data_IF_260384229820
#
_entry.id   IF_260384229820
#
_cell.length_a   1.000
_cell.length_b   1.000
_cell.length_c   1.000
_cell.angle_alpha   90.00
_cell.angle_beta   90.00
_cell.angle_gamma   90.00
#
_symmetry.space_group_name_H-M   'P 1'
#
loop_
_entity.id
_entity.type
_entity.pdbx_description
1 polymer ?
#
# COMPACT_ATOMS: atom_id res chain seq x y z
N UNK A 1 16.91 -6.21 21.77
CA UNK A 1 17.59 -5.94 20.77
C UNK A 1 16.75 -4.69 19.62
N UNK A 2 17.06 -3.92 19.51
CA UNK A 2 16.29 -2.96 18.16
C UNK A 2 17.09 -3.17 17.41
N UNK A 3 16.61 -3.91 15.94
CA UNK A 3 16.54 -3.60 14.51
C UNK A 3 16.35 -2.65 14.16
N UNK A 4 17.60 -2.28 13.83
CA UNK A 4 17.59 -0.52 12.73
C UNK A 4 18.13 -1.28 11.00
N UNK A 5 16.94 -0.84 10.04
CA UNK A 5 17.67 -1.21 8.80
C UNK A 5 19.12 -1.08 8.27
N UNK A 6 19.25 -2.43 8.27
CA UNK A 6 20.77 -2.55 7.22
C UNK A 6 20.89 -1.81 6.44
N UNK A 7 21.79 -1.94 5.55
CA UNK A 7 21.99 -1.28 4.55
C UNK A 7 21.53 -1.97 3.24
N UNK A 8 20.94 -2.94 3.48
CA UNK A 8 20.40 -3.47 2.04
C UNK A 8 19.04 -3.14 2.13
N UNK A 9 17.86 -3.46 3.54
CA UNK A 9 17.24 -2.40 3.36
C UNK A 9 16.97 -1.29 3.58
N UNK A 10 17.46 -0.44 3.66
CA UNK A 10 17.91 1.22 3.47
C UNK A 10 18.12 1.30 2.05
N UNK A 11 18.84 -0.02 1.26
CA UNK A 11 18.88 0.68 -0.42
C UNK A 11 17.49 0.01 -1.16
N UNK A 12 16.76 -0.04 -0.50
CA UNK A 12 15.20 -1.35 -1.01
C UNK A 12 14.36 -0.15 -0.37
N UNK A 13 14.58 0.75 0.80
CA UNK A 13 13.48 1.59 1.36
C UNK A 13 13.52 2.94 0.48
N UNK A 14 14.17 3.30 0.01
CA UNK A 14 13.98 4.42 -1.27
C UNK A 14 13.03 4.32 -2.36
N UNK A 15 13.77 3.21 -3.10
CA UNK A 15 13.15 2.79 -4.11
C UNK A 15 11.10 2.53 -3.90
N UNK A 16 11.05 1.41 -3.02
CA UNK A 16 9.65 1.03 -2.41
C UNK A 16 8.87 2.45 -2.36
N UNK A 17 9.87 3.33 -1.50
CA UNK A 17 8.43 4.80 -0.97
C UNK A 17 8.58 5.89 -2.76
N UNK A 18 9.81 5.61 -3.10
CA UNK A 18 9.34 5.83 -5.03
C UNK A 18 8.21 5.42 -5.52
N UNK A 19 8.30 4.24 -5.33
CA UNK A 19 7.33 3.41 -6.03
C UNK A 19 6.02 3.55 -5.05
N UNK A 20 5.30 3.57 -3.93
CA UNK A 20 4.40 4.13 -3.42
C UNK A 20 4.13 5.48 -3.73
N UNK A 21 5.05 6.56 -3.70
CA UNK A 21 4.26 7.61 -3.96
C UNK A 21 4.14 7.58 -5.50
N UNK A 22 4.62 7.37 -6.53
CA UNK A 22 3.90 6.90 -7.66
C UNK A 22 2.43 6.41 -8.04
N UNK A 23 2.48 5.31 -6.69
CA UNK A 23 0.35 4.36 -7.19
C UNK A 23 -0.21 5.92 -6.44
N UNK A 24 0.90 6.27 -5.49
CA UNK A 24 -0.12 7.40 -4.48
C UNK A 24 -1.09 8.50 -5.23
N UNK A 25 0.15 8.81 -6.48
CA UNK A 25 -0.54 9.55 -7.52
C UNK A 25 -1.53 9.07 -8.53
N UNK A 26 -1.05 7.87 -8.78
CA UNK A 26 -2.06 7.08 -9.64
C UNK A 26 -3.49 6.75 -8.60
N UNK A 27 -3.57 7.06 -7.53
CA UNK A 27 -4.87 6.60 -7.16
C UNK A 27 -5.53 7.88 -6.33
N UNK A 28 -4.79 9.43 -6.48
CA UNK A 28 -5.02 10.58 -6.30
C UNK A 28 -5.53 10.39 -5.01
N UNK A 29 -4.37 9.82 -4.39
CA UNK A 29 -4.47 9.81 -2.69
C UNK A 29 -4.36 11.33 -2.02
N UNK A 30 -4.91 11.72 -1.27
CA UNK A 30 -4.63 12.73 -0.57
C UNK A 30 -3.33 12.42 0.68
N UNK A 31 -2.79 13.76 1.02
CA UNK A 31 -1.71 13.33 2.07
C UNK A 31 -2.15 13.20 3.24
N UNK A 32 -3.08 12.96 3.59
CA UNK A 32 -4.09 12.43 4.87
C UNK A 32 -3.83 10.87 4.20
N UNK A 33 -4.50 10.41 2.87
CA UNK A 33 -4.83 8.89 3.22
C UNK A 33 -3.29 8.20 2.60
N UNK A 34 -2.70 9.19 2.57
CA UNK A 34 -0.83 8.43 2.23
C UNK A 34 -0.18 8.26 3.41
N UNK A 35 -0.48 9.09 4.61
CA UNK A 35 -0.26 8.97 5.66
C UNK A 35 -0.87 7.49 6.36
N UNK A 36 -2.39 7.67 6.32
CA UNK A 36 -3.30 6.29 6.90
C UNK A 36 -2.42 4.89 6.52
N UNK A 37 -2.59 5.34 5.35
CA UNK A 37 -1.85 4.06 4.83
C UNK A 37 -0.49 3.31 4.77
N UNK A 38 0.22 4.69 4.97
CA UNK A 38 1.83 4.64 4.92
C UNK A 38 2.18 4.34 6.71
N UNK A 39 1.33 4.78 7.65
CA UNK A 39 1.83 5.18 8.46
C UNK A 39 2.25 5.93 9.12
N UNK A 40 2.95 6.82 8.38
CA UNK A 40 3.95 8.43 8.74
C UNK A 40 3.33 9.23 7.87
N UNK A 41 3.53 10.51 8.09
CA UNK A 41 3.52 11.32 6.70
C UNK A 41 4.83 11.16 5.59
N UNK A 42 4.21 10.95 4.00
CA UNK A 42 5.26 11.08 2.77
C UNK A 42 6.49 12.00 3.13
N UNK A 43 6.38 13.29 3.61
CA UNK A 43 7.49 13.87 3.40
C UNK A 43 8.32 13.79 5.23
N UNK A 44 8.14 13.45 6.08
CA UNK A 44 8.70 12.90 7.15
C UNK A 44 9.56 11.57 6.61
N UNK A 45 8.90 10.46 5.90
CA UNK A 45 9.47 9.41 5.45
C UNK A 45 10.88 9.55 4.73
N UNK A 46 10.46 10.47 3.64
CA UNK A 46 11.70 11.13 2.89
C UNK A 46 12.87 11.73 3.53
N UNK A 47 12.52 12.57 4.19
CA UNK A 47 13.23 13.39 5.26
C UNK A 47 14.06 11.80 5.98
N UNK A 48 13.09 11.47 6.80
CA UNK A 48 14.30 10.02 7.42
C UNK A 48 15.03 9.69 6.70
N UNK A 49 14.82 8.90 5.38
CA UNK A 49 15.81 8.12 4.53
C UNK A 49 16.76 9.47 3.82
N UNK A 50 16.97 10.61 3.63
CA UNK A 50 17.78 11.31 3.42
C UNK A 50 18.84 11.62 4.68
N UNK A 51 18.41 11.57 5.52
CA UNK A 51 19.21 11.32 6.68
C UNK A 51 19.69 10.56 7.20
N UNK A 52 19.40 9.43 6.62
CA UNK A 52 19.59 8.29 7.06
C UNK A 52 19.29 7.96 8.57
N UNK A 53 17.88 8.64 8.78
CA UNK A 53 17.28 8.23 10.23
C UNK A 53 16.02 6.94 10.44
N UNK A 54 16.50 5.83 10.00
CA UNK A 54 15.51 5.44 10.54
C UNK A 54 15.33 4.71 11.67
N UNK A 55 13.91 4.55 12.15
CA UNK A 55 14.07 4.05 13.59
C UNK A 55 13.19 2.38 13.45
N UNK A 56 12.63 2.04 14.44
CA UNK A 56 12.34 0.59 14.49
C UNK A 56 10.88 0.40 13.84
N UNK A 57 9.90 1.15 13.58
CA UNK A 57 8.88 1.16 12.65
C UNK A 57 9.32 0.83 11.27
N UNK A 58 10.09 1.51 10.67
CA UNK A 58 10.59 1.47 9.23
C UNK A 58 10.50 -0.16 8.51
N UNK A 59 10.32 -1.21 9.32
CA UNK A 59 10.32 -2.68 8.77
C UNK A 59 9.04 -2.58 8.64
N UNK A 60 7.79 -2.20 9.98
CA UNK A 60 6.72 -1.89 9.32
C UNK A 60 6.08 -1.06 8.05
N UNK A 61 6.77 0.07 8.16
CA UNK A 61 6.65 0.88 7.04
C UNK A 61 7.06 0.33 5.41
N UNK A 62 7.91 -0.20 5.82
CA UNK A 62 7.96 -1.43 4.25
C UNK A 62 7.11 -2.31 3.79
N UNK A 63 6.69 -2.86 5.17
CA UNK A 63 5.37 -4.18 4.97
C UNK A 63 4.40 -3.46 4.22
N UNK A 64 4.38 -1.96 4.95
CA UNK A 64 3.04 -1.32 4.69
C UNK A 64 3.25 -1.43 2.84
N UNK A 65 4.21 -0.74 2.20
CA UNK A 65 4.29 -0.33 0.45
C UNK A 65 4.33 -1.58 0.40
N UNK A 66 4.77 -2.79 0.95
CA UNK A 66 4.98 -3.88 0.60
C UNK A 66 3.17 -4.36 -0.47
N UNK A 67 2.33 -4.14 0.75
CA UNK A 67 1.13 -4.53 0.70
C UNK A 67 0.44 -3.77 -0.39
N UNK A 68 0.45 -2.19 -0.38
CA UNK A 68 0.55 -1.17 -1.64
C UNK A 68 1.05 -2.08 -2.74
N UNK A 69 2.53 -2.06 -3.30
CA UNK A 69 2.39 -2.70 -4.62
C UNK A 69 2.22 -3.98 -4.89
N UNK A 70 1.72 -4.94 -4.13
CA UNK A 70 1.09 -6.21 -4.30
C UNK A 70 -0.46 -6.19 -4.85
N UNK A 71 -0.98 -4.92 -4.31
CA UNK A 71 -2.51 -4.34 -4.57
C UNK A 71 -2.54 -4.00 -5.85
N UNK A 72 -1.38 -3.04 -5.95
CA UNK A 72 -1.19 -2.26 -7.27
C UNK A 72 -1.33 -3.27 -8.64
N UNK A 73 -0.38 -4.09 -8.12
CA UNK A 73 0.13 -5.32 -9.10
C UNK A 73 -1.19 -5.97 -9.98
N UNK A 74 -1.97 -6.86 -8.61
CA UNK A 74 -2.99 -7.22 -8.76
C UNK A 74 -3.69 -6.61 -9.30
N UNK A 75 -4.63 -5.36 -8.99
CA UNK A 75 -5.36 -4.58 -9.81
C UNK A 75 -4.83 -4.27 -11.48
N UNK A 76 -3.35 -4.45 -11.21
CA UNK A 76 -2.90 -3.99 -12.90
C UNK A 76 -3.53 -5.60 -13.77
N UNK A 77 -3.39 -6.56 -12.92
CA UNK A 77 -3.72 -7.67 -13.68
C UNK A 77 -5.26 -8.25 -13.93
N UNK A 78 -6.32 -7.77 -12.96
CA UNK A 78 -7.31 -8.10 -13.12
C UNK A 78 -8.18 -7.19 -13.95
N UNK A 79 -7.54 -6.17 -14.27
CA UNK A 79 -8.27 -4.70 -15.25
C UNK A 79 -7.36 -4.51 -15.94
N UNK A 80 -8.14 -4.86 -17.39
CA UNK A 80 -7.10 -4.42 -18.22
C UNK A 80 -7.04 -3.22 -18.43
N UNK A 81 -8.60 -2.21 -18.24
CA UNK A 81 -8.38 -0.66 -18.31
C UNK A 81 -7.72 -0.15 -17.36
N UNK A 82 -6.68 1.05 -17.65
CA UNK A 82 -5.56 1.60 -15.94
C UNK A 82 -7.13 1.94 -15.53
N UNK A 83 -7.82 3.13 -16.05
CA UNK A 83 -8.71 3.85 -15.17
C UNK A 83 -9.65 2.96 -13.85
N UNK A 84 -10.04 1.86 -14.99
CA UNK A 84 -11.28 0.79 -13.80
C UNK A 84 -10.25 0.11 -12.79
N UNK A 85 -8.52 -0.06 -12.85
CA UNK A 85 -8.03 -0.80 -12.08
C UNK A 85 -7.45 0.40 -10.81
N UNK A 86 -7.06 1.84 -11.78
CA UNK A 86 -6.39 2.97 -10.44
C UNK A 86 -8.56 3.23 -9.65
N UNK A 87 -9.42 3.21 -10.43
CA UNK A 87 -10.39 3.43 -9.73
C UNK A 87 -11.07 2.47 -8.52
N UNK A 88 -10.52 1.38 -8.43
CA UNK A 88 -11.11 0.16 -8.01
C UNK A 88 -11.63 0.16 -6.04
N UNK A 89 -10.26 0.83 -5.62
CA UNK A 89 -10.40 1.37 -4.15
C UNK A 89 -11.10 2.42 -3.88
N UNK A 90 -11.78 3.06 -5.03
CA UNK A 90 -12.80 4.03 -4.08
C UNK A 90 -14.17 3.70 -4.55
N UNK A 91 -14.48 2.77 -4.91
CA UNK A 91 -15.45 1.70 -5.42
C UNK A 91 -16.43 1.19 -4.48
N UNK A 92 -17.54 1.72 -3.96
CA UNK A 92 -18.29 0.73 -3.06
C UNK A 92 -18.18 -1.23 -3.59
N UNK A 93 -17.77 -1.65 -2.51
CA UNK A 93 -17.72 -3.53 -2.53
C UNK A 93 -18.42 -4.09 -2.31
N UNK A 94 -19.24 -4.84 -2.65
CA UNK A 94 -19.70 -5.98 -1.76
C UNK A 94 -19.31 -6.80 -0.97
N UNK A 95 -17.98 -6.93 -1.74
CA UNK A 95 -17.36 -8.02 -0.88
C UNK A 95 -17.05 -8.35 0.37
N UNK A 96 -17.00 -9.81 0.74
CA UNK A 96 -17.03 -10.01 2.49
C UNK A 96 -16.20 -9.09 3.35
N UNK A 97 -15.20 -8.57 3.10
CA UNK A 97 -14.43 -7.71 3.99
C UNK A 97 -14.50 -6.24 3.71
N UNK A 98 -15.51 -5.83 3.28
CA UNK A 98 -16.00 -4.54 3.13
C UNK A 98 -17.09 -4.19 2.87
N UNK A 99 -18.50 -4.88 3.49
CA UNK A 99 -19.27 -4.74 3.77
C UNK A 99 -20.05 -3.47 2.96
N UNK A 100 -19.76 -3.14 1.56
CA UNK A 100 -20.56 -2.32 0.81
C UNK A 100 -19.53 -1.07 0.83
N UNK A 101 -18.13 -0.86 1.86
CA UNK A 101 -17.27 0.00 1.83
C UNK A 101 -16.21 0.10 0.59
N UNK A 102 -15.88 1.33 0.06
CA UNK A 102 -14.76 1.38 -0.60
C UNK A 102 -13.61 0.59 -0.03
N UNK A 103 -12.83 -0.50 -0.91
CA UNK A 103 -11.46 -1.07 -0.17
C UNK A 103 -10.29 0.41 0.48
N UNK A 104 -10.01 1.37 -0.24
CA UNK A 104 -9.42 2.73 0.58
C UNK A 104 -9.82 2.73 1.41
N UNK A 105 -11.31 2.63 2.55
CA UNK A 105 -11.55 3.12 3.54
C UNK A 105 -11.02 1.79 4.71
N UNK A 106 -11.08 0.74 4.08
CA UNK A 106 -10.33 -0.27 4.85
C UNK A 106 -8.67 0.02 5.52
N UNK A 107 -8.04 0.50 3.92
CA UNK A 107 -6.60 0.69 3.68
C UNK A 107 -6.54 1.90 4.38
N UNK A 108 -7.06 2.92 4.67
CA UNK A 108 -6.67 4.09 5.72
C UNK A 108 -7.40 3.65 7.09
N UNK A 109 -7.52 2.80 7.86
CA UNK A 109 -7.74 2.64 9.20
C UNK A 109 -6.33 2.79 9.18
N UNK A 110 -4.78 2.52 9.12
CA UNK A 110 -3.73 2.72 9.89
C UNK A 110 -3.67 1.23 10.41
N UNK A 111 -4.20 0.59 10.18
CA UNK A 111 -4.26 -0.92 10.49
C UNK A 111 -2.86 -2.00 9.82
N UNK A 112 -2.06 -2.39 9.59
CA UNK A 112 -1.06 -3.59 8.76
C UNK A 112 -1.84 -4.09 8.78
N UNK A 113 -3.14 -5.22 9.16
CA UNK A 113 -3.47 -6.08 8.95
C UNK A 113 -4.45 -5.70 7.79
N UNK A 114 -4.99 -5.03 7.58
CA UNK A 114 -6.39 -4.14 6.64
C UNK A 114 -5.48 -4.41 5.46
N UNK A 115 -4.38 -3.48 5.43
CA UNK A 115 -3.84 -3.91 3.83
C UNK A 115 -3.24 -4.97 3.98
N UNK A 116 -3.19 -6.05 4.78
CA UNK A 116 -3.07 -7.45 4.50
C UNK A 116 -4.58 -8.04 4.03
N UNK A 117 -5.85 -7.83 4.37
CA UNK A 117 -6.52 -8.33 3.86
C UNK A 117 -7.22 -8.06 2.53
N UNK A 118 -6.96 -6.64 2.02
CA UNK A 118 -7.37 -5.66 1.05
C UNK A 118 -6.41 -6.85 -0.21
N UNK A 119 -4.62 -7.30 0.06
CA UNK A 119 -4.38 -8.29 -0.99
C UNK A 119 -4.18 -9.02 -0.69
N UNK A 120 -5.15 -9.97 0.20
CA UNK A 120 -5.19 -11.16 -0.04
C UNK A 120 -6.61 -11.56 -0.68
N UNK A 121 -7.13 -10.32 -0.64
CA UNK A 121 -8.82 -10.34 -1.79
C UNK A 121 -8.81 -10.75 -3.17
N UNK A 122 -7.69 -9.61 -3.38
CA UNK A 122 -7.00 -9.40 -5.03
C UNK A 122 -6.77 -11.05 -5.34
N UNK A 123 -5.58 -11.16 -4.55
CA UNK A 123 -4.95 -12.97 -4.76
C UNK A 123 -6.14 -13.72 -5.06
N UNK A 124 -6.87 -13.67 -4.28
CA UNK A 124 -8.08 -14.28 -4.30
C UNK A 124 -8.79 -14.42 -5.27
N UNK A 125 -8.85 -12.96 -6.00
CA UNK A 125 -9.46 -12.96 -7.14
C UNK A 125 -8.79 -13.65 -8.29
N UNK A 126 -7.69 -13.35 -8.20
CA UNK A 126 -6.74 -13.62 -9.67
C UNK A 126 -6.28 -14.83 -9.37
N UNK A 127 -6.66 -15.83 -8.50
CA UNK A 127 -6.42 -17.03 -8.56
C UNK A 127 -7.42 -17.97 -8.84
N UNK A 128 -8.86 -17.17 -9.02
CA UNK A 128 -10.47 -18.10 -8.96
C UNK A 128 -10.49 -17.13 -10.16
N UNK A 129 -10.25 -18.35 -11.43
CA UNK A 129 -10.44 -17.82 -12.59
C UNK A 129 -11.30 -18.33 -13.32
N UNK A 130 -12.86 -18.22 -13.69
CA UNK A 130 -13.75 -18.77 -14.01
C UNK A 130 -13.56 -19.04 -15.54
N UNK A 131 -12.63 -20.02 -16.11
CA UNK A 131 -12.75 -19.84 -17.55
C UNK A 131 -13.58 -20.43 -18.36
#
# INVERSE_FOLDING_TARGET
MSKSLGNDDLRLAAPALRAFTRIASAWSLTAHEQSAILGRPVDVACSQLEAGATDSDWPETLQRISFVLGIYAALQTLFPDQQQADGWIRRPNAGAPFKGEPALALMCTGELGDLEIVREYLDGQGMYQPS
#
